data_IF_624545993390
#
_entry.id   IF_624545993390
#
_cell.length_a   1.000
_cell.length_b   1.000
_cell.length_c   1.000
_cell.angle_alpha   90.00
_cell.angle_beta   90.00
_cell.angle_gamma   90.00
#
_symmetry.space_group_name_H-M   'P 1'
#
loop_
_entity.id
_entity.type
_entity.pdbx_description
1 polymer ?
#
# COMPACT_ATOMS: atom_id res chain seq x y z
N UNK A 1 -2.18 -11.92 -13.69
CA UNK A 1 -2.03 -10.79 -13.03
C UNK A 1 -3.57 -11.19 -12.08
N UNK A 2 -4.63 -10.56 -13.05
CA UNK A 2 -5.74 -10.28 -12.48
C UNK A 2 -7.01 -11.60 -12.83
N UNK A 3 -6.52 -11.87 -13.98
CA UNK A 3 -7.17 -12.99 -14.61
C UNK A 3 -8.48 -12.65 -14.97
N UNK A 4 -8.87 -10.97 -15.41
CA UNK A 4 -9.92 -10.18 -16.14
C UNK A 4 -10.13 -9.71 -17.07
N UNK A 5 -10.95 -10.25 -17.69
CA UNK A 5 -10.95 -10.08 -19.20
C UNK A 5 -10.62 -8.13 -19.28
N UNK A 6 -9.86 -7.91 -20.29
CA UNK A 6 -9.26 -6.43 -20.84
C UNK A 6 -9.58 -6.06 -22.48
N UNK A 7 -10.11 -4.88 -22.94
CA UNK A 7 -9.86 -4.03 -23.96
C UNK A 7 -8.34 -3.44 -24.36
N UNK A 8 -7.58 -3.90 -25.02
CA UNK A 8 -6.30 -3.28 -25.33
C UNK A 8 -6.18 -1.48 -25.40
N UNK A 9 -7.92 -0.84 -26.02
CA UNK A 9 -7.56 0.45 -26.09
C UNK A 9 -8.07 0.99 -24.73
N UNK A 10 -8.06 0.45 -23.49
CA UNK A 10 -8.32 0.87 -22.22
C UNK A 10 -7.32 0.05 -21.17
N UNK A 11 -6.59 -0.08 -21.39
CA UNK A 11 -5.03 -0.49 -21.21
C UNK A 11 -4.15 0.18 -20.89
N UNK A 12 -4.29 1.17 -20.58
CA UNK A 12 -3.54 2.34 -19.61
C UNK A 12 -2.43 1.63 -18.91
N UNK A 13 -1.23 2.66 -18.60
CA UNK A 13 -0.64 1.92 -17.43
C UNK A 13 -1.56 1.94 -15.69
N UNK A 14 -1.42 1.29 -15.15
CA UNK A 14 -2.65 1.49 -13.99
C UNK A 14 -4.04 0.82 -14.16
N UNK A 15 -3.90 0.70 -15.17
CA UNK A 15 -5.73 -0.13 -15.46
C UNK A 15 -5.47 -1.44 -14.38
N UNK A 16 -4.52 -2.14 -14.33
CA UNK A 16 -4.55 -3.48 -13.33
C UNK A 16 -3.97 -2.83 -11.82
N UNK A 17 -4.86 -3.36 -10.97
CA UNK A 17 -4.25 -2.92 -9.11
C UNK A 17 -3.23 -4.34 -8.88
N UNK A 18 -3.71 -5.62 -9.93
CA UNK A 18 -2.59 -6.82 -9.37
C UNK A 18 -1.14 -6.77 -10.38
N UNK A 19 -0.94 -6.19 -11.49
CA UNK A 19 -0.06 -6.52 -12.10
C UNK A 19 1.12 -5.68 -11.29
N UNK A 20 2.24 -6.23 -11.52
CA UNK A 20 3.57 -5.34 -10.74
C UNK A 20 4.05 -4.49 -11.12
N UNK A 21 4.44 -3.23 -10.24
CA UNK A 21 4.63 -1.72 -10.52
C UNK A 21 5.41 -1.55 -10.05
N UNK A 22 6.98 -1.56 -10.58
CA UNK A 22 7.96 -1.50 -10.29
C UNK A 22 8.31 -0.17 -9.45
N UNK A 23 7.68 1.14 -9.94
CA UNK A 23 7.68 2.40 -8.77
C UNK A 23 7.01 2.29 -7.70
N UNK A 24 5.69 1.67 -7.41
CA UNK A 24 4.98 0.74 -6.51
C UNK A 24 6.30 0.07 -5.49
N UNK A 25 6.95 -0.60 -6.04
CA UNK A 25 7.73 -1.63 -5.14
C UNK A 25 9.15 -0.57 -4.98
N UNK A 26 9.54 0.72 -5.96
CA UNK A 26 10.40 1.19 -5.18
C UNK A 26 10.08 2.37 -4.15
N UNK A 27 8.99 2.27 -4.20
CA UNK A 27 8.35 3.52 -3.11
C UNK A 27 8.63 2.20 -1.71
N UNK A 28 8.19 1.62 -1.98
CA UNK A 28 8.17 0.55 -0.65
C UNK A 28 9.51 0.63 -0.14
N UNK A 29 10.69 -0.20 -0.95
CA UNK A 29 11.91 -0.36 -0.87
C UNK A 29 12.43 0.79 -0.25
N UNK A 30 12.41 1.96 -0.92
CA UNK A 30 12.91 3.23 -0.43
C UNK A 30 12.22 4.36 1.04
N UNK A 31 11.10 3.88 1.21
CA UNK A 31 10.34 4.34 2.36
C UNK A 31 10.21 3.34 3.43
N UNK A 32 10.96 2.41 3.37
CA UNK A 32 10.96 1.45 4.52
C UNK A 32 9.79 0.87 4.56
N UNK A 33 8.90 0.71 3.91
CA UNK A 33 7.76 0.55 4.13
C UNK A 33 7.03 -1.16 4.59
N UNK A 34 8.51 -1.51 4.16
CA UNK A 34 8.52 -3.14 4.61
C UNK A 34 8.73 -3.51 6.04
N UNK A 35 9.07 -2.81 6.97
CA UNK A 35 9.18 -2.56 8.10
C UNK A 35 8.15 -2.22 8.75
N UNK A 36 7.07 -1.18 8.16
CA UNK A 36 5.71 -1.03 8.50
C UNK A 36 4.90 -2.27 8.36
N UNK A 37 4.65 -2.96 7.22
CA UNK A 37 4.38 -4.18 7.32
C UNK A 37 4.60 -5.31 8.12
N UNK A 38 6.07 -5.36 8.70
CA UNK A 38 6.33 -6.36 9.54
C UNK A 38 6.05 -6.18 10.99
N UNK A 39 6.29 -4.73 11.32
CA UNK A 39 5.79 -4.68 12.43
C UNK A 39 4.03 -4.79 12.52
N UNK A 40 3.25 -4.38 11.44
CA UNK A 40 1.66 -4.74 12.10
C UNK A 40 1.09 -6.41 11.87
N UNK A 41 1.85 -6.64 11.16
CA UNK A 41 2.16 -8.24 11.00
C UNK A 41 2.38 -9.38 12.66
N UNK A 42 3.13 -8.43 12.79
CA UNK A 42 3.65 -9.30 14.03
C UNK A 42 3.33 -8.55 15.38
N UNK A 43 2.67 -7.36 15.27
CA UNK A 43 2.49 -6.51 16.73
C UNK A 43 1.17 -6.26 16.51
N UNK A 44 0.13 -6.41 15.54
CA UNK A 44 -0.92 -6.03 15.55
C UNK A 44 -2.04 -7.14 14.64
N UNK A 45 -1.50 -8.30 13.81
CA UNK A 45 -2.27 -9.44 13.77
C UNK A 45 -2.84 -10.21 14.78
N UNK A 46 -4.01 -9.80 15.04
CA UNK A 46 -5.01 -10.83 16.16
C UNK A 46 -4.91 -12.27 15.17
N UNK A 47 -5.10 -13.13 16.00
CA UNK A 47 -5.50 -14.62 15.68
C UNK A 47 -5.93 -14.89 14.65
N UNK A 48 -6.74 -14.17 13.70
CA UNK A 48 -7.77 -14.63 12.55
C UNK A 48 -7.19 -13.90 11.01
N UNK A 49 -6.00 -13.80 11.49
CA UNK A 49 -4.91 -13.87 9.91
C UNK A 49 -5.42 -12.82 8.67
N UNK A 50 -6.31 -12.01 9.43
CA UNK A 50 -7.04 -11.06 8.20
C UNK A 50 -5.63 -9.74 7.66
N UNK A 51 -5.37 -10.22 6.15
CA UNK A 51 -4.16 -9.30 5.85
C UNK A 51 -4.69 -8.05 5.65
N UNK A 52 -4.77 -6.80 6.60
CA UNK A 52 -4.73 -5.78 5.77
C UNK A 52 -3.90 -5.15 4.81
N UNK A 53 -4.81 -4.94 3.63
CA UNK A 53 -3.83 -4.77 2.68
C UNK A 53 -3.12 -3.76 2.63
N UNK A 54 -3.54 -2.53 3.36
CA UNK A 54 -3.37 -1.01 3.45
C UNK A 54 -3.01 -0.82 5.09
N UNK A 55 -1.80 -0.09 5.49
CA UNK A 55 -1.42 -0.43 6.71
C UNK A 55 -1.74 0.90 7.70
N UNK A 56 -2.54 2.26 6.51
CA UNK A 56 -2.79 3.19 7.08
C UNK A 56 -4.06 3.35 7.03
N UNK A 57 -4.70 2.19 6.38
CA UNK A 57 -6.67 2.54 6.71
C UNK A 57 -7.30 1.77 7.91
N UNK A 58 -7.82 2.76 8.69
CA UNK A 58 -8.76 2.67 9.86
C UNK A 58 -10.44 2.72 9.37
N UNK A 59 -11.13 1.59 9.56
CA UNK A 59 -12.57 1.63 9.64
C UNK A 59 -13.32 2.19 10.81
N UNK A 60 -13.97 2.91 10.47
CA UNK A 60 -14.64 4.11 11.18
C UNK A 60 -15.84 2.53 11.84
N UNK A 61 -15.61 1.84 12.49
CA UNK A 61 -16.76 0.97 13.54
C UNK A 61 -15.90 0.55 14.84
N UNK A 62 -17.21 0.94 15.74
CA UNK A 62 -17.04 1.23 17.36
C UNK A 62 -15.65 0.17 18.13
N UNK A 63 -15.88 -1.35 17.44
CA UNK A 63 -15.11 -2.05 17.82
C UNK A 63 -13.42 -1.78 17.32
N UNK A 64 -13.29 -1.15 16.59
CA UNK A 64 -12.14 -1.26 15.38
C UNK A 64 -11.17 0.43 16.47
N UNK A 65 -11.42 1.05 16.71
CA UNK A 65 -11.29 2.60 17.55
C UNK A 65 -9.92 2.12 18.34
N UNK A 66 -10.07 1.39 19.47
CA UNK A 66 -8.84 0.48 19.71
C UNK A 66 -8.14 0.01 19.37
N UNK A 67 -8.27 -0.56 18.35
CA UNK A 67 -7.02 -1.52 17.19
C UNK A 67 -6.43 -0.34 16.82
N UNK A 68 -7.21 1.00 15.92
CA UNK A 68 -6.87 2.18 15.27
C UNK A 68 -6.23 2.63 16.30
N UNK A 69 -6.11 3.21 17.52
CA UNK A 69 -5.03 3.70 18.20
C UNK A 69 -4.02 2.95 18.59
N UNK A 70 -3.87 1.56 18.80
CA UNK A 70 -2.36 0.93 18.58
C UNK A 70 -1.82 0.90 16.93
N UNK A 71 -2.57 1.28 16.14
CA UNK A 71 -1.73 1.15 15.09
C UNK A 71 -1.39 2.46 14.88
N UNK A 72 -1.83 3.96 15.18
CA UNK A 72 -0.99 4.74 14.81
C UNK A 72 -0.38 5.57 15.96
N UNK A 73 -0.21 4.77 17.23
CA UNK A 73 0.71 4.70 17.82
C UNK A 73 1.62 3.63 17.94
N UNK A 74 1.85 2.90 17.19
CA UNK A 74 2.54 2.13 16.22
C UNK A 74 3.74 2.76 15.49
N UNK A 75 2.63 3.24 14.14
CA UNK A 75 3.55 3.91 13.32
C UNK A 75 3.98 4.89 13.74
N UNK A 76 3.68 5.78 14.28
CA UNK A 76 4.19 6.89 15.33
C UNK A 76 5.50 6.77 15.47
N UNK A 77 5.45 5.70 16.72
CA UNK A 77 6.95 4.85 16.91
C UNK A 77 7.47 5.01 16.33
N UNK A 78 7.16 3.78 14.91
CA UNK A 78 8.08 3.37 13.64
C UNK A 78 8.89 4.17 12.79
N UNK A 79 7.86 5.90 12.66
CA UNK A 79 7.98 6.57 11.91
C UNK A 79 8.87 7.28 12.38
N UNK A 80 9.12 7.18 14.13
CA UNK A 80 10.90 7.82 14.31
C UNK A 80 12.16 7.21 14.76
N UNK A 81 11.52 5.73 14.40
CA UNK A 81 12.98 4.53 14.32
C UNK A 81 13.49 4.55 12.80
N UNK A 82 12.35 5.20 12.03
CA UNK A 82 12.80 4.93 10.53
C UNK A 82 12.62 6.27 9.66
N UNK A 83 12.94 7.16 9.92
CA UNK A 83 12.73 8.66 9.33
C UNK A 83 12.68 7.87 7.45
N UNK A 84 12.89 7.42 7.01
CA UNK A 84 12.20 7.39 5.80
C UNK A 84 10.73 6.79 5.44
N UNK A 85 10.46 6.80 6.72
CA UNK A 85 8.74 6.54 6.38
C UNK A 85 8.45 7.69 6.07
N UNK A 86 8.71 8.77 6.50
CA UNK A 86 8.11 10.34 6.22
C UNK A 86 8.23 10.70 4.56
N UNK A 87 8.85 9.88 3.95
CA UNK A 87 8.89 10.12 2.82
C UNK A 87 7.65 9.27 2.09
N UNK A 88 7.00 8.04 2.68
CA UNK A 88 6.17 7.63 2.07
C UNK A 88 4.97 8.35 1.19
N UNK A 89 4.34 9.23 2.14
CA UNK A 89 2.67 10.30 1.83
C UNK A 89 3.58 10.85 0.51
N UNK A 90 4.52 11.60 0.54
CA UNK A 90 4.85 12.45 -0.74
C UNK A 90 4.86 11.63 -2.27
N UNK A 91 5.57 10.56 -1.69
CA UNK A 91 6.25 9.42 -2.95
C UNK A 91 5.02 8.52 -3.34
N UNK A 92 3.81 8.49 -2.62
CA UNK A 92 2.69 7.83 -2.58
C UNK A 92 1.58 8.56 -3.72
N UNK A 93 1.69 10.31 -3.14
CA UNK A 93 0.88 10.96 -3.56
C UNK A 93 1.47 11.23 -5.29
N UNK A 94 2.85 11.70 -5.15
CA UNK A 94 3.30 11.52 -6.82
C UNK A 94 3.14 9.75 -7.78
N UNK A 95 2.92 8.92 -7.28
CA UNK A 95 2.66 7.66 -7.76
C UNK A 95 0.94 7.59 -8.05
N UNK A 96 0.11 8.37 -7.26
CA UNK A 96 -1.35 8.22 -7.53
C UNK A 96 -1.52 9.08 -8.94
N UNK A 97 -0.94 10.40 -8.90
CA UNK A 97 -0.71 11.41 -10.08
C UNK A 97 -0.30 10.40 -11.00
N UNK A 98 0.99 9.92 -11.45
CA UNK A 98 1.65 9.39 -12.35
C UNK A 98 0.54 8.09 -13.08
N UNK A 99 -0.39 7.27 -11.92
CA UNK A 99 -1.42 6.70 -12.87
C UNK A 99 -2.73 6.83 -13.05
N UNK A 100 -2.76 8.15 -12.44
CA UNK A 100 -3.89 9.39 -13.27
C UNK A 100 -3.48 9.70 -14.68
N UNK A 101 -2.21 9.89 -14.48
CA UNK A 101 -1.69 10.45 -15.57
C UNK A 101 -1.52 9.62 -16.65
N UNK A 102 -1.05 8.34 -16.41
CA UNK A 102 -1.05 7.10 -17.49
C UNK A 102 0.57 6.51 -17.50
N UNK A 103 1.44 7.28 -16.32
CA UNK A 103 2.78 7.31 -16.60
C UNK A 103 3.31 6.10 -15.76
N UNK A 104 2.44 5.66 -14.88
CA UNK A 104 3.15 4.65 -14.13
C UNK A 104 1.71 3.54 -13.60
N UNK A 105 2.52 2.50 -12.87
CA UNK A 105 0.91 1.83 -13.02
C UNK A 105 1.57 0.09 -13.56
N UNK A 106 0.95 -0.70 -13.09
CA UNK A 106 0.31 -2.39 -13.77
C UNK A 106 -0.27 -2.06 -14.64
N UNK A 107 -0.27 -2.85 -16.09
CA UNK A 107 -1.25 -2.96 -17.43
C UNK A 107 -1.96 -4.35 -17.22
N UNK A 108 -2.47 -5.08 -17.37
CA UNK A 108 -3.01 -6.26 -18.06
C UNK A 108 -2.44 -7.21 -18.77
N UNK A 109 -2.00 -7.99 -18.88
CA UNK A 109 -1.56 -8.90 -19.78
C UNK A 109 -2.48 -10.07 -20.37
N UNK A 110 -1.69 -10.65 -21.51
CA UNK A 110 -2.71 -11.80 -21.95
C UNK A 110 -1.87 -13.11 -21.21
N UNK A 111 -2.51 -14.22 -21.14
CA UNK A 111 -1.89 -14.99 -20.43
C UNK A 111 -1.05 -15.79 -21.04
#
# INVERSE_FOLDING_TARGET
YCQEFYQEEWNRKGSCAFAPDCIKSGIDTISGMMCARCMIYHCMSDSEGDLINHPCSCSSNAADEASCTKRWIGLALLSLLVPCLWCYPPLKACHIIGIQCGICGGKHKPQ
#
